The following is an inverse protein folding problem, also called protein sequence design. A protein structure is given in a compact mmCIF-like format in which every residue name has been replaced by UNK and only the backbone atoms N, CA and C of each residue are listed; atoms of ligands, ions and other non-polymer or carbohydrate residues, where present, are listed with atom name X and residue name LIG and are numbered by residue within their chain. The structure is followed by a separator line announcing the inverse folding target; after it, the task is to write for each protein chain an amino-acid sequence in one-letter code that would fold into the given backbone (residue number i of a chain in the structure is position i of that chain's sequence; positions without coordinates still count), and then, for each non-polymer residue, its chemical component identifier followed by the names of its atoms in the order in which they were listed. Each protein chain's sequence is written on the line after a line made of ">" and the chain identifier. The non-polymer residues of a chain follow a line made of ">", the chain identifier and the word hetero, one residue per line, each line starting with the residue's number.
data_IF_260472932923
#
_entry.id   IF_260472932923
#
_cell.length_a   1.000
_cell.length_b   1.000
_cell.length_c   1.000
_cell.angle_alpha   90.00
_cell.angle_beta   90.00
_cell.angle_gamma   90.00
#
_symmetry.space_group_name_H-M   'P 1'
#
loop_
_entity.id
_entity.type
_entity.pdbx_description
1 polymer ?
#
# COMPACT_ATOMS: atom_id res chain seq x y z
N UNK A 1 -2.53 1.04 17.92
CA UNK A 1 -3.50 0.87 16.60
C UNK A 1 -3.63 2.02 15.52
N UNK A 2 -4.07 3.53 16.54
CA UNK A 2 -4.00 4.44 16.10
C UNK A 2 -3.19 4.96 15.10
N UNK A 3 -2.02 5.31 15.90
CA UNK A 3 -0.69 5.57 14.99
C UNK A 3 -0.47 4.71 14.02
N UNK A 4 -0.91 3.35 13.78
CA UNK A 4 -0.71 2.23 12.37
C UNK A 4 -1.60 2.73 11.70
N UNK A 5 -2.71 2.85 11.81
CA UNK A 5 -3.73 3.48 10.91
C UNK A 5 -3.17 4.97 10.07
N UNK A 6 -2.47 5.90 11.18
CA UNK A 6 -2.35 7.10 10.54
C UNK A 6 -1.14 7.05 10.00
N UNK A 7 -0.24 5.72 10.20
CA UNK A 7 0.68 5.97 9.26
C UNK A 7 0.67 5.25 7.53
N UNK A 8 -0.07 4.16 7.73
CA UNK A 8 -1.31 3.59 6.42
C UNK A 8 -1.64 4.81 5.88
N UNK A 9 -2.72 5.77 6.39
CA UNK A 9 -3.21 6.84 6.02
C UNK A 9 -2.34 8.04 5.08
N UNK A 10 -1.25 8.03 6.10
CA UNK A 10 0.29 8.79 5.20
C UNK A 10 0.76 8.42 4.02
N UNK A 11 0.76 7.08 4.40
CA UNK A 11 1.71 6.24 3.24
C UNK A 11 0.56 6.35 2.11
N UNK A 12 -0.93 6.40 2.20
CA UNK A 12 -1.67 5.58 0.85
C UNK A 12 -1.70 7.46 0.17
N UNK A 13 -1.91 8.33 1.19
CA UNK A 13 -1.82 10.12 0.77
C UNK A 13 -1.05 10.46 -0.35
N UNK A 14 0.45 9.83 0.21
CA UNK A 14 1.89 9.99 -0.48
C UNK A 14 1.27 9.20 -1.49
N UNK A 15 0.79 8.06 -1.99
CA UNK A 15 1.06 7.29 -3.66
C UNK A 15 -0.17 7.96 -4.00
N UNK A 16 -1.47 8.37 -3.49
CA UNK A 16 -2.32 8.97 -4.67
C UNK A 16 -1.53 10.27 -5.45
N UNK A 17 -0.61 10.86 -5.24
CA UNK A 17 0.50 11.39 -5.65
C UNK A 17 0.73 10.91 -7.26
N UNK A 18 1.07 9.64 -7.30
CA UNK A 18 1.74 8.59 -8.23
C UNK A 18 0.29 8.80 -9.11
N UNK A 19 -0.98 8.42 -8.87
CA UNK A 19 -2.11 8.21 -9.75
C UNK A 19 -2.15 8.97 -10.74
N UNK A 20 -1.59 10.58 -10.70
CA UNK A 20 -1.53 11.76 -11.69
C UNK A 20 -0.31 11.32 -13.05
N UNK A 21 0.10 10.30 -12.61
CA UNK A 21 1.52 10.04 -13.49
C UNK A 21 0.90 9.07 -14.77
N UNK A 22 0.97 9.27 -15.95
CA UNK A 22 0.33 8.35 -16.91
C UNK A 22 1.15 7.05 -16.63
N UNK A 23 0.27 6.22 -16.93
CA UNK A 23 0.77 4.69 -17.22
C UNK A 23 1.40 4.18 -15.56
N UNK A 24 1.36 4.84 -14.63
CA UNK A 24 1.57 4.33 -13.42
C UNK A 24 1.58 3.07 -12.85
N UNK A 25 0.43 2.33 -13.34
CA UNK A 25 0.63 0.98 -12.84
C UNK A 25 0.99 0.46 -13.72
N UNK A 26 2.14 0.56 -14.66
CA UNK A 26 3.28 0.07 -15.14
C UNK A 26 4.24 -0.27 -14.34
N UNK A 27 4.31 0.94 -13.24
CA UNK A 27 5.72 1.49 -12.17
C UNK A 27 5.90 -0.04 -11.30
N UNK A 28 7.20 -0.13 -11.35
CA UNK A 28 7.62 -1.56 -10.43
C UNK A 28 7.40 -0.86 -8.67
N UNK A 29 7.98 0.00 -8.89
CA UNK A 29 7.64 0.86 -7.63
C UNK A 29 6.46 1.05 -6.51
N UNK A 30 5.76 1.47 -8.14
CA UNK A 30 4.05 1.88 -7.73
C UNK A 30 3.26 0.35 -7.39
N UNK A 31 3.51 -0.51 -7.91
CA UNK A 31 2.91 -2.26 -7.66
C UNK A 31 3.53 -2.38 -6.54
N UNK A 32 4.52 -2.38 -6.00
CA UNK A 32 5.21 -3.25 -4.84
C UNK A 32 4.88 -2.65 -3.91
N UNK A 33 4.79 -1.42 -4.02
CA UNK A 33 4.25 -0.64 -2.75
C UNK A 33 3.00 -1.15 -2.56
N UNK A 34 2.24 -0.93 -3.53
CA UNK A 34 0.22 -1.57 -3.34
C UNK A 34 -0.01 -2.97 -2.85
N UNK A 35 1.36 -3.69 -2.67
CA UNK A 35 1.13 -4.79 -2.73
C UNK A 35 1.72 -4.58 -1.06
N UNK A 36 2.35 -4.19 -1.28
CA UNK A 36 2.73 -3.82 1.06
C UNK A 36 1.85 -3.24 1.56
N UNK A 37 1.04 -2.26 0.95
CA UNK A 37 -0.01 -1.74 1.32
C UNK A 37 -0.91 -2.74 2.13
N UNK A 38 -1.87 -3.44 0.54
CA UNK A 38 -2.57 -4.48 0.95
C UNK A 38 -2.51 -5.23 2.08
N UNK A 39 -0.91 -6.36 2.03
CA UNK A 39 -0.76 -6.66 3.08
C UNK A 39 -0.92 -6.30 4.28
N UNK A 40 0.05 -4.71 4.85
CA UNK A 40 -0.50 -3.95 6.03
C UNK A 40 -1.83 -3.86 6.38
N UNK A 41 -2.64 -3.28 5.37
CA UNK A 41 -4.16 -3.08 5.63
C UNK A 41 -4.76 -4.65 6.45
N UNK A 42 -4.68 -5.28 5.38
CA UNK A 42 -4.94 -6.94 6.29
C UNK A 42 -4.97 -7.21 6.98
N UNK A 43 -3.26 -7.09 7.65
CA UNK A 43 -2.95 -7.21 9.38
C UNK A 43 -3.81 -6.94 9.75
N UNK A 44 -3.45 -5.58 9.73
CA UNK A 44 -4.16 -4.36 11.05
C UNK A 44 -5.88 -4.74 10.92
N UNK A 45 -6.04 -4.97 9.72
CA UNK A 45 -8.06 -5.09 10.17
C UNK A 45 -8.18 -6.96 10.55
N UNK A 46 -7.28 -7.44 10.66
CA UNK A 46 -7.33 -8.97 11.36
C UNK A 46 -7.28 -8.72 12.70
N UNK A 47 -6.16 -8.15 13.22
CA UNK A 47 -6.06 -6.89 14.57
C UNK A 47 -7.28 -6.29 14.84
N UNK A 48 -7.76 -5.73 14.19
CA UNK A 48 -8.72 -4.83 14.75
C UNK A 48 -10.24 -5.55 15.12
N UNK A 49 -10.22 -6.35 14.41
CA UNK A 49 -11.24 -7.09 14.73
C UNK A 49 -11.76 -8.05 15.26
N UNK A 50 -10.43 -8.32 16.22
CA UNK A 50 -10.47 -9.28 17.53
C UNK A 50 -10.79 -7.42 18.94
N UNK A 51 -10.36 -6.63 18.78
CA UNK A 51 -10.53 -5.55 19.89
C UNK A 51 -11.56 -5.00 19.62
N UNK A 52 -12.43 -4.90 19.01
CA UNK A 52 -13.62 -4.26 19.22
C UNK A 52 -13.90 -3.04 18.83
N UNK A 53 -12.84 -2.57 18.28
CA UNK A 53 -12.96 -0.50 17.63
C UNK A 53 -13.71 -0.73 16.74
N UNK A 54 -14.67 -0.37 16.84
CA UNK A 54 -15.74 -0.05 15.37
C UNK A 54 -15.22 1.45 14.88
N UNK A 55 -14.44 2.49 15.28
CA UNK A 55 -14.36 3.14 14.47
C UNK A 55 -13.03 3.49 14.15
N UNK A 56 -11.78 2.41 14.40
CA UNK A 56 -10.92 2.39 13.73
C UNK A 56 -10.85 1.00 12.63
N UNK A 57 -12.08 0.23 13.12
CA UNK A 57 -12.50 -0.50 12.21
C UNK A 57 -13.33 -0.02 10.71
N UNK A 58 -13.96 1.06 11.49
CA UNK A 58 -14.71 1.75 9.76
C UNK A 58 -13.65 2.32 8.73
N UNK A 59 -12.42 2.68 9.79
CA UNK A 59 -11.44 3.86 9.06
C UNK A 59 -11.00 3.30 8.26
N UNK A 60 -10.61 1.43 8.60
CA UNK A 60 -9.46 0.57 8.28
C UNK A 60 -10.14 -0.08 6.57
N UNK A 61 -11.55 -0.11 7.39
CA UNK A 61 -12.43 -0.94 6.26
C UNK A 61 -12.14 -0.11 4.72
N UNK A 62 -12.49 1.33 5.32
CA UNK A 62 -12.32 1.94 4.42
C UNK A 62 -11.08 2.41 3.08
N UNK A 63 -9.59 2.41 3.74
CA UNK A 63 -8.60 2.03 3.25
C UNK A 63 -7.98 0.53 2.69
N UNK A 64 -8.61 -0.05 3.52
CA UNK A 64 -8.84 -1.49 2.35
C UNK A 64 -9.48 -1.61 0.99
N UNK A 65 -10.48 -1.25 1.07
CA UNK A 65 -11.69 -0.86 -0.20
C UNK A 65 -10.38 -0.23 -0.93
N UNK A 66 -9.55 0.64 -0.85
CA UNK A 66 -9.23 1.93 -1.55
C UNK A 66 -7.97 0.82 -2.22
N UNK A 67 -7.33 0.80 -1.69
CA UNK A 67 -5.79 -0.24 -1.58
C UNK A 67 -6.97 -1.33 -2.84
N UNK A 68 -7.05 -2.03 -2.08
CA UNK A 68 -7.95 -3.08 -3.31
C UNK A 68 -8.36 -3.05 -4.71
N UNK A 69 -9.12 -1.65 -4.59
CA UNK A 69 -9.20 -0.64 -5.91
C UNK A 69 -8.29 -0.21 -7.10
N UNK A 70 -7.15 0.23 -6.23
CA UNK A 70 -5.97 0.53 -7.13
C UNK A 70 -5.31 -0.87 -7.66
N UNK A 71 -5.41 -1.88 -6.49
CA UNK A 71 -4.68 -3.51 -6.94
C UNK A 71 -5.38 -3.65 -8.06
N UNK A 72 -6.22 -3.81 -8.37
CA UNK A 72 -7.29 -4.27 -9.19
C UNK A 72 -6.74 -3.42 -11.06
N UNK A 73 -6.12 -2.59 -11.20
CA UNK A 73 -6.00 -1.51 -11.96
C UNK A 73 -4.50 -2.19 -12.77
N UNK A 74 -3.39 -2.74 -11.38
CA UNK A 74 -1.73 -2.82 -11.63
C UNK A 74 -1.38 -3.66 -12.21
N UNK A 75 -2.75 -4.48 -12.41
CA UNK A 75 -2.18 -6.23 -12.96
C UNK A 75 -2.25 -6.25 -14.49
N UNK A 76 -2.59 -5.12 -15.22
CA UNK A 76 -2.65 -5.00 -16.74
C UNK A 76 -0.92 -4.43 -17.65
N UNK A 77 -0.17 -4.14 -16.71
CA UNK A 77 0.94 -3.47 -16.97
C UNK A 77 2.08 -3.99 -17.12
N UNK A 78 3.46 -4.03 -18.22
CA UNK A 78 4.75 -3.99 -17.82
C UNK A 78 5.45 -3.81 -16.85
N UNK A 79 5.73 -4.29 -15.84
CA UNK A 79 6.58 -3.66 -14.57
C UNK A 79 7.84 -2.85 -15.30
N UNK A 80 7.89 -1.80 -15.18
CA UNK A 80 9.37 -1.17 -15.41
C UNK A 80 9.03 -0.05 -14.27
N UNK A 81 10.76 0.90 -13.89
CA UNK A 81 11.15 1.82 -13.48
C UNK A 81 10.57 2.91 -14.45
N UNK A 82 9.76 3.93 -13.51
CA UNK A 82 9.59 5.10 -14.56
C UNK A 82 10.52 6.51 -14.30
N UNK A 83 11.29 6.06 -13.40
CA UNK A 83 12.50 6.86 -13.15
C UNK A 83 11.83 8.29 -12.46
N UNK A 84 11.16 8.19 -11.53
CA UNK A 84 10.72 9.25 -10.78
C UNK A 84 11.55 9.74 -9.43
N UNK A 85 12.02 10.99 -9.80
CA UNK A 85 12.96 11.82 -8.46
C UNK A 85 12.11 12.66 -7.49
N UNK A 86 12.24 12.53 -6.26
CA UNK A 86 12.71 11.33 -5.40
C UNK A 86 11.45 10.55 -5.70
N UNK A 87 11.77 9.18 -5.73
CA UNK A 87 10.45 8.26 -5.65
C UNK A 87 9.74 8.31 -4.91
N UNK A 88 8.46 8.40 -4.80
CA UNK A 88 7.05 8.78 -3.56
C UNK A 88 7.22 7.46 -2.98
N UNK A 89 7.41 5.89 -3.88
CA UNK A 89 6.81 5.21 -2.76
C UNK A 89 8.18 4.66 -1.71
N UNK A 90 8.99 5.49 -1.74
CA UNK A 90 10.22 5.36 -0.80
C UNK A 90 9.78 5.50 0.64
N UNK A 91 8.36 6.52 0.36
CA UNK A 91 7.93 7.05 1.94
C UNK A 91 7.16 5.65 2.31
N UNK A 92 6.57 4.42 1.24
CA UNK A 92 6.25 3.14 1.98
C UNK A 92 7.30 2.59 2.23
N UNK A 93 8.65 1.90 1.34
CA UNK A 93 9.73 1.41 1.93
C UNK A 93 10.28 1.86 3.15
N UNK A 94 10.07 2.79 3.38
CA UNK A 94 10.48 3.24 4.75
C UNK A 94 9.42 3.27 5.94
N UNK A 95 8.62 2.62 5.46
CA UNK A 95 7.10 2.95 6.19
C UNK A 95 7.15 1.50 6.92
N UNK A 96 7.57 0.13 5.88
CA UNK A 96 7.13 -1.31 6.12
C UNK A 96 8.49 -1.68 5.26
N UNK A 97 9.55 -1.71 6.13
CA UNK A 97 10.49 -2.41 5.35
C UNK A 97 10.72 -3.95 5.45
N UNK A 98 9.97 -4.86 6.50
CA UNK A 98 9.68 -5.81 6.84
C UNK A 98 9.01 -6.67 6.36
N UNK A 99 8.09 -5.87 5.54
CA UNK A 99 6.80 -6.34 4.86
C UNK A 99 7.41 -6.52 3.31
N UNK A 100 8.19 -4.87 3.22
CA UNK A 100 8.49 -5.17 1.58
C UNK A 100 9.73 -6.62 1.50
N UNK A 101 10.60 -6.49 2.22
CA UNK A 101 11.22 -7.90 2.45
C UNK A 101 10.76 -8.88 2.36
N UNK A 102 9.85 -9.21 2.76
CA UNK A 102 9.04 -10.56 3.41
C UNK A 102 7.89 -11.03 2.16
N UNK A 103 7.78 -9.67 1.18
CA UNK A 103 7.18 -10.21 0.06
C UNK A 103 8.20 -10.53 -1.34
N UNK A 104 9.46 -9.83 -1.06
CA UNK A 104 10.68 -10.47 -1.81
C UNK A 104 10.83 -12.37 -1.42
N UNK A 105 11.26 -12.30 -0.05
CA UNK A 105 11.77 -13.69 0.17
C UNK A 105 10.36 -14.47 -0.10
N UNK A 106 9.35 -14.39 -0.29
CA UNK A 106 7.78 -15.21 -0.65
C UNK A 106 7.61 -15.37 -1.71
N UNK A 107 8.62 -14.70 -2.56
CA UNK A 107 8.62 -14.71 -4.24
C UNK A 107 6.75 -13.94 -4.85
N UNK A 108 6.59 -13.16 -4.05
CA UNK A 108 4.95 -12.28 -3.85
C UNK A 108 4.81 -10.89 -4.68
N UNK A 109 5.96 -10.40 -5.06
CA UNK A 109 6.33 -9.30 -5.99
C UNK A 109 6.44 -9.83 -7.31
#
# INVERSE_FOLDING_TARGET
>A
MNKEIIKLENCLKSMRKCLKIPKVENCICFSDTFKVLNSEVCELFSKINRLSDVESAGKLLSLKKEVEEILKNISKGNKECLGCNPCIASVVFKAYPNTLNNLYTNNKL
#
